data_IF_169149739117
#
_entry.id   IF_169149739117
#
_cell.length_a   1.000
_cell.length_b   1.000
_cell.length_c   1.000
_cell.angle_alpha   90.00
_cell.angle_beta   90.00
_cell.angle_gamma   90.00
#
_symmetry.space_group_name_H-M   'P 1'
#
loop_
_entity.id
_entity.type
_entity.pdbx_description
1 polymer ?
#
# COMPACT_ATOMS: atom_id res chain seq x y z
N UNK A 1 33.16 11.49 59.19
CA UNK A 1 32.10 12.17 58.07
C UNK A 1 31.35 10.47 57.50
N UNK A 2 30.17 10.45 58.00
CA UNK A 2 29.40 9.31 57.55
C UNK A 2 29.01 9.86 56.71
N UNK A 3 29.30 8.90 55.74
CA UNK A 3 28.71 9.17 54.43
C UNK A 3 27.66 8.50 53.68
N UNK A 4 26.30 8.68 53.93
CA UNK A 4 24.77 8.06 54.12
C UNK A 4 25.19 7.83 52.60
N UNK A 5 25.42 6.94 51.83
CA UNK A 5 25.01 6.90 50.48
C UNK A 5 23.60 6.02 50.50
N UNK A 6 23.15 7.16 49.47
CA UNK A 6 21.67 7.20 49.25
C UNK A 6 21.28 6.01 48.55
N UNK A 7 19.83 5.27 49.06
CA UNK A 7 19.52 4.06 48.84
C UNK A 7 19.50 3.78 47.36
N UNK A 8 20.09 3.40 46.49
CA UNK A 8 19.54 3.22 45.14
C UNK A 8 18.82 1.81 44.76
N UNK A 9 18.00 1.79 43.56
CA UNK A 9 17.17 1.07 43.16
C UNK A 9 17.64 0.15 41.70
N UNK A 10 17.74 -0.78 41.12
CA UNK A 10 17.59 -1.74 40.42
C UNK A 10 16.66 -1.34 39.64
N UNK A 11 16.45 -0.61 38.44
CA UNK A 11 15.66 -0.19 37.06
C UNK A 11 16.42 -0.97 36.16
N UNK A 12 15.61 -1.65 35.19
CA UNK A 12 15.52 -2.42 33.96
C UNK A 12 15.11 -1.64 32.93
N UNK A 13 16.48 -0.83 31.64
CA UNK A 13 16.03 0.09 30.93
C UNK A 13 16.52 -0.86 29.48
N UNK A 14 15.66 -1.37 28.64
CA UNK A 14 15.54 -1.40 27.28
C UNK A 14 16.86 -2.85 27.52
N UNK A 15 16.39 -3.91 28.66
CA UNK A 15 17.36 -5.13 28.99
C UNK A 15 18.70 -4.77 29.46
N UNK A 16 19.29 -3.91 29.98
CA UNK A 16 20.22 -3.43 30.75
C UNK A 16 19.69 -3.13 31.95
N UNK A 17 20.57 -3.22 33.24
CA UNK A 17 20.03 -3.04 34.14
C UNK A 17 20.79 -1.50 34.55
N UNK A 18 20.39 -0.45 35.62
CA UNK A 18 21.10 0.60 35.90
C UNK A 18 20.63 0.42 37.56
N UNK A 19 21.80 1.06 38.28
CA UNK A 19 21.33 1.61 39.77
C UNK A 19 21.43 3.02 39.70
N UNK A 20 19.65 3.72 40.16
CA UNK A 20 19.16 4.53 40.35
C UNK A 20 18.39 5.46 41.96
N UNK A 21 18.96 6.58 42.02
CA UNK A 21 18.13 7.00 42.89
C UNK A 21 17.01 6.95 43.32
N UNK A 22 16.27 7.02 44.62
CA UNK A 22 14.90 7.30 44.81
C UNK A 22 14.27 8.74 44.12
N UNK A 23 15.17 9.57 43.59
CA UNK A 23 14.33 11.14 43.30
C UNK A 23 14.67 10.75 41.81
N UNK A 24 15.59 9.89 41.27
CA UNK A 24 15.76 9.82 39.43
C UNK A 24 14.51 8.99 39.25
N UNK A 25 13.90 7.99 40.16
CA UNK A 25 12.78 6.95 39.86
C UNK A 25 11.99 7.85 39.76
N UNK A 26 11.24 9.07 41.08
CA UNK A 26 10.12 9.58 41.02
C UNK A 26 10.37 10.76 39.98
N UNK A 27 11.26 11.62 39.52
CA UNK A 27 11.52 12.05 38.17
C UNK A 27 10.83 11.19 36.83
N UNK A 28 12.00 9.99 36.72
CA UNK A 28 11.98 9.11 35.64
C UNK A 28 9.84 9.01 35.44
N UNK A 29 9.06 8.30 36.49
CA UNK A 29 7.89 8.04 36.75
C UNK A 29 7.08 9.12 36.49
N UNK A 30 7.30 10.83 36.65
CA UNK A 30 6.90 11.53 36.61
C UNK A 30 6.59 12.49 35.05
N UNK A 31 8.18 11.79 34.31
CA UNK A 31 8.25 12.41 33.07
C UNK A 31 7.49 11.33 32.08
N UNK A 32 7.47 9.73 32.40
CA UNK A 32 6.72 8.84 31.71
C UNK A 32 5.15 8.92 31.95
N UNK A 33 5.02 9.74 33.30
CA UNK A 33 3.51 10.12 32.96
C UNK A 33 3.34 10.91 32.68
N UNK A 34 3.32 11.88 32.17
CA UNK A 34 3.39 13.15 31.56
C UNK A 34 3.49 13.22 30.08
N UNK A 35 4.47 12.48 29.65
CA UNK A 35 5.03 12.11 28.08
C UNK A 35 3.22 11.11 27.74
N UNK A 36 3.13 10.10 28.68
CA UNK A 36 1.94 9.37 28.04
C UNK A 36 0.27 10.26 28.05
N UNK A 37 0.05 10.70 29.19
CA UNK A 37 -0.76 11.82 28.64
C UNK A 37 -1.09 13.13 27.99
N UNK A 38 0.56 13.39 27.39
CA UNK A 38 0.59 14.40 26.43
C UNK A 38 0.41 13.53 25.06
N UNK A 39 0.98 12.50 25.31
CA UNK A 39 0.63 12.05 23.64
C UNK A 39 -0.95 11.21 23.65
N UNK A 40 -1.34 10.78 24.46
CA UNK A 40 -2.46 10.41 24.11
C UNK A 40 -3.48 11.98 23.63
N UNK A 41 -3.59 12.81 24.62
CA UNK A 41 -4.11 14.14 24.26
C UNK A 41 -3.78 14.54 22.67
N UNK A 42 -2.35 14.62 22.77
CA UNK A 42 -1.86 15.00 21.27
C UNK A 42 -2.92 13.85 19.93
N UNK A 43 -3.06 12.57 20.09
CA UNK A 43 -3.45 11.45 19.55
C UNK A 43 -5.24 11.70 19.20
N UNK A 44 -5.63 12.09 20.76
CA UNK A 44 -7.32 12.63 20.79
C UNK A 44 -7.36 13.82 19.86
N UNK A 45 -6.54 14.72 20.22
CA UNK A 45 -6.95 15.88 18.94
C UNK A 45 -6.61 15.61 17.66
N UNK A 46 -5.16 14.87 17.04
CA UNK A 46 -4.98 14.20 16.07
C UNK A 46 -6.33 13.76 15.30
N UNK A 47 -7.28 12.80 15.75
CA UNK A 47 -8.05 12.21 15.02
C UNK A 47 -9.77 13.12 14.93
N UNK A 48 -9.60 14.18 16.21
CA UNK A 48 -10.75 14.97 16.36
C UNK A 48 -10.47 16.19 14.92
N UNK A 49 -9.36 16.48 15.21
CA UNK A 49 -8.93 17.30 13.90
C UNK A 49 -9.47 17.04 12.43
N UNK A 50 -8.72 15.36 12.42
CA UNK A 50 -8.87 14.53 11.40
C UNK A 50 -10.73 14.25 10.79
N UNK A 51 -11.65 14.42 11.84
CA UNK A 51 -12.92 14.02 12.13
C UNK A 51 -13.52 15.07 11.30
N UNK A 52 -13.06 16.10 11.98
CA UNK A 52 -13.98 17.81 11.44
C UNK A 52 -13.08 18.34 10.16
N UNK A 53 -11.89 17.96 10.04
CA UNK A 53 -11.93 18.07 8.55
C UNK A 53 -12.46 17.55 7.55
N UNK A 54 -12.46 16.27 7.84
CA UNK A 54 -13.40 15.65 7.05
C UNK A 54 -15.19 15.78 6.19
N UNK A 55 -15.30 16.40 7.78
CA UNK A 55 -16.63 16.72 7.94
C UNK A 55 -16.91 18.28 7.34
N UNK A 56 -15.52 19.19 7.68
CA UNK A 56 -15.67 20.34 6.46
C UNK A 56 -15.92 20.25 5.14
N UNK A 57 -14.94 19.01 4.77
CA UNK A 57 -14.63 18.66 3.48
C UNK A 57 -16.15 18.02 3.27
N UNK A 58 -16.54 17.73 3.38
CA UNK A 58 -18.10 16.75 3.04
C UNK A 58 -19.47 18.06 2.83
N UNK A 59 -19.14 18.77 3.72
CA UNK A 59 -20.10 20.20 3.88
C UNK A 59 -19.99 20.82 2.62
N UNK A 60 -18.50 21.09 2.29
CA UNK A 60 -18.11 21.87 1.02
C UNK A 60 -18.21 21.53 -0.07
N UNK A 61 -18.39 20.40 -0.27
CA UNK A 61 -18.10 19.29 -1.58
C UNK A 61 -20.18 19.42 -1.85
N UNK A 62 -20.65 19.03 -0.48
CA UNK A 62 -22.56 19.60 -0.67
C UNK A 62 -22.94 20.25 -1.47
N UNK A 63 -22.07 21.74 -0.52
CA UNK A 63 -22.07 23.22 -0.80
C UNK A 63 -21.99 23.11 -2.49
N UNK A 64 -20.67 22.73 -2.86
CA UNK A 64 -20.91 22.92 -4.52
C UNK A 64 -21.87 22.22 -5.15
N UNK A 65 -21.62 21.14 -4.97
CA UNK A 65 -23.39 20.63 -5.63
C UNK A 65 -24.38 21.16 -5.86
N UNK A 66 -24.35 21.92 -4.82
CA UNK A 66 -26.32 22.70 -4.55
C UNK A 66 -25.71 23.81 -5.42
N UNK A 67 -24.64 24.51 -5.56
CA UNK A 67 -24.26 25.52 -6.41
C UNK A 67 -24.70 25.60 -8.00
N UNK A 68 -24.21 24.04 -8.50
CA UNK A 68 -23.93 23.68 -9.64
C UNK A 68 -25.44 23.37 -9.69
N UNK A 69 -26.72 22.64 -9.41
CA UNK A 69 -27.74 22.85 -9.78
C UNK A 69 -28.44 23.72 -9.87
N UNK A 70 -28.40 24.53 -8.45
CA UNK A 70 -28.93 26.15 -9.12
C UNK A 70 -28.37 26.73 -10.12
N UNK A 71 -27.12 27.15 -10.53
CA UNK A 71 -26.53 27.58 -11.90
C UNK A 71 -27.40 26.72 -12.67
N UNK A 72 -27.44 25.55 -13.10
CA UNK A 72 -28.00 24.55 -13.91
C UNK A 72 -29.70 25.07 -14.12
N UNK A 73 -30.28 25.17 -13.12
CA UNK A 73 -31.73 25.48 -13.03
C UNK A 73 -31.55 27.11 -13.55
N UNK A 74 -30.83 28.14 -13.64
CA UNK A 74 -30.44 29.38 -13.45
C UNK A 74 -30.37 29.34 -15.00
N UNK A 75 -29.72 28.68 -15.43
CA UNK A 75 -29.22 28.95 -17.01
C UNK A 75 -30.51 28.09 -18.04
N UNK A 76 -31.67 27.34 -17.23
CA UNK A 76 -32.25 27.06 -17.75
C UNK A 76 -33.73 27.87 -17.71
N UNK A 77 -34.17 28.90 -16.72
CA UNK A 77 -34.74 29.58 -16.69
C UNK A 77 -34.02 31.36 -17.58
N UNK A 78 -32.85 31.09 -17.86
CA UNK A 78 -32.70 32.26 -18.89
C UNK A 78 -32.47 31.96 -20.50
N UNK A 79 -32.31 30.35 -20.75
CA UNK A 79 -32.92 30.24 -21.51
C UNK A 79 -34.27 30.24 -22.32
N UNK A 80 -35.23 29.59 -21.42
CA UNK A 80 -36.58 29.80 -21.50
C UNK A 80 -36.60 31.58 -21.39
N UNK A 81 -36.28 32.56 -21.41
CA UNK A 81 -36.45 34.05 -21.09
C UNK A 81 -36.15 34.34 -22.72
N UNK A 82 -34.73 33.65 -22.80
CA UNK A 82 -34.38 34.29 -24.19
C UNK A 82 -35.55 33.90 -25.39
N UNK A 83 -35.53 32.50 -25.19
CA UNK A 83 -36.85 32.16 -26.12
C UNK A 83 -37.97 32.83 -26.29
N UNK A 84 -38.55 32.81 -25.29
CA UNK A 84 -39.95 33.76 -25.08
C UNK A 84 -39.72 35.13 -25.70
N UNK A 85 -38.68 36.14 -25.45
CA UNK A 85 -38.24 37.27 -26.21
C UNK A 85 -38.45 37.98 -27.03
N UNK A 86 -38.88 37.03 -27.71
CA UNK A 86 -38.71 37.22 -29.31
C UNK A 86 -37.93 38.34 -30.10
N UNK A 87 -36.97 38.53 -29.83
CA UNK A 87 -36.60 39.93 -29.96
C UNK A 87 -36.40 40.29 -31.54
N UNK A 88 -36.30 39.50 -32.30
CA UNK A 88 -36.57 39.55 -33.81
C UNK A 88 -37.57 40.71 -33.66
N UNK A 89 -38.62 40.49 -33.56
CA UNK A 89 -40.49 41.06 -33.48
C UNK A 89 -40.16 42.38 -32.68
N UNK A 90 -39.48 42.12 -31.60
CA UNK A 90 -39.36 43.13 -30.85
C UNK A 90 -38.16 44.31 -31.24
N UNK A 91 -36.86 43.82 -31.84
CA UNK A 91 -36.44 44.85 -33.29
C UNK A 91 -36.54 45.85 -33.69
N UNK A 92 -37.97 45.30 -34.72
CA UNK A 92 -38.98 45.78 -35.34
C UNK A 92 -39.96 46.54 -34.68
N UNK A 93 -40.57 46.87 -33.70
CA UNK A 93 -41.78 47.19 -33.04
C UNK A 93 -40.86 48.46 -32.22
N UNK A 94 -39.61 48.15 -31.38
CA UNK A 94 -39.14 49.06 -30.60
C UNK A 94 -37.64 48.50 -30.26
N UNK A 95 -36.81 48.80 -31.27
CA UNK A 95 -35.35 48.78 -31.24
C UNK A 95 -34.55 48.97 -29.92
N UNK A 96 -35.14 49.85 -29.28
CA UNK A 96 -33.83 50.80 -28.10
C UNK A 96 -34.65 49.33 -27.00
N UNK A 97 -35.91 49.09 -26.61
CA UNK A 97 -36.31 48.25 -25.90
C UNK A 97 -35.85 46.91 -25.86
N UNK A 98 -35.88 46.42 -27.21
CA UNK A 98 -35.21 44.90 -27.57
C UNK A 98 -33.47 45.09 -27.16
N UNK A 99 -32.73 46.07 -27.64
CA UNK A 99 -31.32 45.93 -27.06
C UNK A 99 -31.30 45.87 -25.44
N UNK A 100 -31.81 46.93 -25.00
CA UNK A 100 -31.86 46.91 -23.46
C UNK A 100 -32.02 45.36 -22.66
N UNK A 101 -33.35 44.61 -23.17
CA UNK A 101 -33.58 43.15 -22.93
C UNK A 101 -32.38 42.43 -23.67
N UNK A 102 -31.93 42.47 -24.64
CA UNK A 102 -30.70 42.01 -25.47
C UNK A 102 -29.20 41.97 -24.56
N UNK A 103 -29.24 43.39 -23.59
CA UNK A 103 -28.19 43.93 -22.73
C UNK A 103 -28.02 42.79 -21.55
N UNK A 104 -29.26 43.00 -21.23
CA UNK A 104 -29.88 42.35 -19.71
C UNK A 104 -29.41 40.72 -19.83
N UNK A 105 -30.14 40.32 -20.40
CA UNK A 105 -29.51 38.78 -21.08
C UNK A 105 -28.23 38.20 -21.22
N UNK A 106 -27.51 39.08 -22.10
CA UNK A 106 -26.11 38.90 -21.77
C UNK A 106 -25.84 38.78 -20.70
N UNK A 107 -25.67 39.53 -19.97
CA UNK A 107 -25.25 40.07 -18.91
C UNK A 107 -25.51 39.14 -17.35
N UNK A 108 -26.86 38.59 -17.94
CA UNK A 108 -27.27 37.45 -17.03
C UNK A 108 -26.58 36.17 -17.36
N UNK A 109 -26.37 35.98 -18.34
CA UNK A 109 -25.17 34.53 -18.99
C UNK A 109 -24.02 34.85 -19.24
N UNK A 110 -23.48 36.27 -18.75
CA UNK A 110 -22.31 36.38 -18.79
C UNK A 110 -21.82 35.78 -17.14
N UNK A 111 -22.54 36.32 -16.04
CA UNK A 111 -22.99 36.03 -15.00
C UNK A 111 -23.04 34.40 -14.42
N UNK A 112 -23.98 33.62 -14.95
CA UNK A 112 -23.87 32.30 -14.67
C UNK A 112 -22.95 31.47 -15.75
N UNK A 113 -21.91 32.00 -16.68
CA UNK A 113 -20.58 30.95 -16.97
C UNK A 113 -19.62 31.69 -16.16
N UNK A 114 -19.34 32.89 -15.99
CA UNK A 114 -18.66 32.66 -14.58
C UNK A 114 -18.60 32.23 -13.23
N UNK A 115 -20.09 32.33 -12.63
CA UNK A 115 -20.52 31.39 -11.41
C UNK A 115 -19.80 29.66 -11.97
N UNK A 116 -20.43 29.51 -12.73
CA UNK A 116 -20.19 27.71 -13.34
C UNK A 116 -18.78 27.73 -13.16
N UNK A 117 -17.95 28.93 -14.40
CA UNK A 117 -16.40 28.45 -14.43
C UNK A 117 -15.81 28.55 -12.92
N UNK A 118 -15.83 29.65 -11.87
CA UNK A 118 -15.66 29.72 -10.45
C UNK A 118 -16.05 28.13 -10.11
N UNK A 119 -17.08 27.47 -9.59
CA UNK A 119 -17.52 26.61 -9.37
C UNK A 119 -17.17 25.22 -9.57
N UNK A 120 -16.71 24.79 -10.96
CA UNK A 120 -16.03 24.02 -11.70
C UNK A 120 -14.42 24.01 -11.56
N UNK A 121 -13.78 25.60 -11.09
CA UNK A 121 -12.50 25.55 -10.93
C UNK A 121 -12.70 25.18 -9.20
N UNK A 122 -12.83 25.42 -8.57
CA UNK A 122 -13.22 24.69 -6.89
C UNK A 122 -13.24 23.46 -6.85
N UNK A 123 -14.19 22.63 -7.58
CA UNK A 123 -14.51 21.31 -7.77
C UNK A 123 -13.05 20.31 -8.36
N UNK A 124 -12.33 21.24 -9.07
CA UNK A 124 -10.96 20.54 -9.41
C UNK A 124 -10.06 21.23 -8.17
N UNK A 125 -9.97 22.19 -7.56
CA UNK A 125 -8.81 22.48 -6.72
C UNK A 125 -9.49 21.41 -5.31
N UNK A 126 -10.53 20.71 -5.04
CA UNK A 126 -10.66 19.78 -4.13
C UNK A 126 -10.66 18.62 -4.94
N UNK A 127 -10.55 18.16 -5.87
CA UNK A 127 -10.33 17.34 -6.37
C UNK A 127 -8.69 16.64 -6.60
N UNK A 128 -8.18 17.95 -6.83
CA UNK A 128 -6.48 17.69 -6.51
C UNK A 128 -6.05 17.38 -5.49
N UNK A 129 -6.63 18.42 -4.09
CA UNK A 129 -6.59 18.43 -2.97
C UNK A 129 -6.56 16.58 -2.42
N UNK A 130 -7.55 16.26 -2.83
CA UNK A 130 -7.71 14.79 -2.55
C UNK A 130 -7.03 14.17 -2.54
N UNK A 131 -6.77 14.03 -4.40
CA UNK A 131 -5.44 13.33 -4.82
C UNK A 131 -4.21 13.22 -4.42
N UNK A 132 -3.87 14.42 -3.82
CA UNK A 132 -2.61 14.67 -3.29
C UNK A 132 -2.63 14.11 -1.52
N UNK A 133 -3.81 14.28 -1.13
CA UNK A 133 -4.17 13.41 0.36
C UNK A 133 -3.68 11.96 0.26
N UNK A 134 -4.48 11.23 -0.96
CA UNK A 134 -4.38 9.88 -1.15
C UNK A 134 -3.44 9.24 -1.61
N UNK A 135 -2.45 9.76 -2.41
CA UNK A 135 -0.98 9.92 -2.66
C UNK A 135 0.27 10.06 -1.29
N UNK A 136 -0.37 11.04 -0.39
CA UNK A 136 0.44 11.26 0.86
C UNK A 136 0.37 10.25 1.59
N UNK A 137 -0.74 9.57 1.90
CA UNK A 137 -1.68 8.60 2.59
C UNK A 137 -0.82 7.08 2.02
N UNK A 138 -0.92 7.14 0.61
CA UNK A 138 -0.06 5.74 -0.10
C UNK A 138 1.15 5.53 0.01
N UNK A 139 2.01 6.62 -0.16
CA UNK A 139 3.00 6.78 -0.11
C UNK A 139 3.70 6.43 1.38
N UNK A 140 3.22 7.10 2.42
CA UNK A 140 3.44 6.38 3.92
C UNK A 140 3.19 5.05 4.25
N UNK A 141 2.25 4.45 3.93
CA UNK A 141 1.85 3.06 4.17
C UNK A 141 2.38 2.20 2.89
N UNK A 142 2.92 2.43 1.76
CA UNK A 142 3.25 1.91 0.45
C UNK A 142 4.63 2.83 0.11
N UNK A 143 5.93 2.61 0.63
CA UNK A 143 6.84 3.16 0.51
C UNK A 143 7.88 2.88 -0.77
N UNK A 144 6.82 2.14 -1.52
CA UNK A 144 7.40 1.75 -3.03
C UNK A 144 7.28 2.77 -4.34
N UNK A 145 6.21 3.57 -3.48
CA UNK A 145 5.08 4.12 -4.44
C UNK A 145 6.24 5.49 -4.06
N UNK A 146 7.18 5.84 -3.68
CA UNK A 146 7.77 7.11 -3.73
C UNK A 146 9.09 6.73 -4.61
N UNK A 147 9.25 5.81 -5.22
CA UNK A 147 10.33 5.27 -6.25
C UNK A 147 9.73 5.38 -7.63
N UNK A 148 9.57 6.47 -8.49
CA UNK A 148 9.01 6.28 -9.75
C UNK A 148 8.79 4.95 -10.73
N UNK A 149 10.41 4.03 -10.74
CA UNK A 149 10.25 2.85 -11.21
C UNK A 149 9.22 1.97 -11.04
N UNK A 150 9.93 1.55 -9.53
CA UNK A 150 8.47 0.70 -9.11
C UNK A 150 7.24 1.32 -8.54
N UNK A 151 7.13 2.47 -8.79
CA UNK A 151 5.47 3.16 -8.70
C UNK A 151 4.90 2.61 -9.80
N UNK A 152 5.69 2.61 -11.44
CA UNK A 152 5.11 2.56 -12.41
C UNK A 152 4.93 0.79 -12.72
N UNK A 153 5.93 -0.30 -12.49
CA UNK A 153 5.92 -1.50 -12.67
C UNK A 153 4.47 -1.80 -11.55
N UNK A 154 4.40 -1.39 -10.37
CA UNK A 154 3.62 -1.95 -9.45
C UNK A 154 2.26 -1.42 -10.01
N UNK A 155 1.82 -0.19 -10.67
CA UNK A 155 0.81 0.25 -11.40
C UNK A 155 0.32 -0.83 -12.32
N UNK A 156 1.07 -1.27 -13.18
CA UNK A 156 1.26 -1.88 -14.00
C UNK A 156 0.43 -3.39 -13.62
N UNK A 157 1.43 -3.94 -12.38
CA UNK A 157 0.85 -5.51 -11.94
C UNK A 157 -0.09 -5.33 -11.34
N UNK A 158 -0.81 -4.33 -10.65
CA UNK A 158 -2.22 -3.88 -10.15
C UNK A 158 -3.56 -3.68 -11.32
N UNK A 159 -3.01 -2.90 -12.32
CA UNK A 159 -3.99 -2.86 -13.36
C UNK A 159 -3.77 -4.40 -14.35
N UNK A 160 -3.06 -4.99 -14.77
CA UNK A 160 -3.49 -6.37 -15.22
C UNK A 160 -4.11 -7.21 -14.46
N UNK A 161 -3.93 -7.53 -12.38
CA UNK A 161 -4.96 -8.22 -12.18
C UNK A 161 -6.05 -7.66 -11.41
N UNK A 162 -6.58 -6.36 -11.66
CA UNK A 162 -7.61 -5.76 -11.87
C UNK A 162 -8.73 -6.22 -13.30
N UNK A 163 -7.74 -5.74 -14.40
CA UNK A 163 -7.97 -6.09 -15.58
C UNK A 163 -8.80 -8.24 -15.44
N UNK A 164 -8.01 -8.83 -14.47
CA UNK A 164 -7.85 -10.25 -14.65
C UNK A 164 -9.51 -10.84 -13.65
N UNK A 165 -9.89 -9.14 -13.38
CA UNK A 165 -11.25 -9.63 -12.37
C UNK A 165 -12.34 -8.83 -12.83
N UNK A 166 -12.34 -8.55 -14.13
CA UNK A 166 -13.17 -7.80 -15.18
C UNK A 166 -13.09 -6.20 -15.33
N UNK A 167 -12.54 -5.96 -14.48
CA UNK A 167 -12.76 -4.71 -14.43
C UNK A 167 -11.43 -3.77 -15.75
N UNK A 168 -12.63 -2.66 -16.69
CA UNK A 168 -12.45 -2.00 -17.83
C UNK A 168 -11.20 -1.06 -17.21
N UNK A 169 -10.26 -0.27 -18.77
CA UNK A 169 -9.35 0.49 -18.21
C UNK A 169 -9.87 1.97 -17.39
N UNK A 170 -11.35 2.19 -17.99
CA UNK A 170 -12.08 3.56 -17.52
C UNK A 170 -12.41 3.30 -15.79
N UNK A 171 -12.87 1.82 -14.93
CA UNK A 171 -12.90 1.96 -14.12
C UNK A 171 -11.66 1.81 -13.19
N UNK A 172 -10.50 0.95 -13.78
CA UNK A 172 -9.22 1.15 -13.13
C UNK A 172 -8.62 2.64 -13.47
N UNK A 173 -8.72 3.37 -13.45
CA UNK A 173 -8.28 4.77 -13.85
C UNK A 173 -8.85 5.75 -13.08
N UNK A 174 -10.75 5.02 -12.33
CA UNK A 174 -11.30 5.87 -11.11
C UNK A 174 -10.63 5.40 -9.81
N UNK A 175 -9.80 4.67 -9.50
CA UNK A 175 -9.91 3.83 -8.24
C UNK A 175 -8.27 5.23 -7.74
N UNK A 176 -8.92 5.92 -6.75
CA UNK A 176 -7.98 7.29 -6.38
C UNK A 176 -7.92 6.83 -4.96
N UNK A 177 -8.93 6.30 -4.22
CA UNK A 177 -8.29 5.78 -2.72
C UNK A 177 -7.29 5.26 -2.23
N UNK A 178 -6.30 5.22 -1.48
CA UNK A 178 -5.55 4.79 -0.89
C UNK A 178 -5.57 2.66 -0.26
N UNK A 179 -7.01 3.30 -0.27
CA UNK A 179 -7.02 2.38 0.75
C UNK A 179 -7.73 0.77 -0.42
N UNK A 180 -8.29 1.08 -1.33
CA UNK A 180 -8.71 -0.11 -2.23
C UNK A 180 -7.02 -0.31 -3.42
N UNK A 181 -5.98 0.76 -3.48
CA UNK A 181 -5.06 0.52 -4.12
C UNK A 181 -4.25 -0.50 -3.11
N UNK A 182 -4.19 -0.39 -1.91
CA UNK A 182 -3.51 -1.28 -0.82
C UNK A 182 -4.02 -2.80 -0.78
N UNK A 183 -5.55 -3.02 -0.82
CA UNK A 183 -6.28 -4.37 -0.93
C UNK A 183 -5.93 -4.82 -2.52
N UNK A 184 -5.96 -4.31 -3.26
CA UNK A 184 -5.53 -4.46 -4.71
C UNK A 184 -3.80 -4.91 -4.99
N UNK A 185 -3.16 -4.69 -4.24
CA UNK A 185 -1.81 -4.54 -4.10
C UNK A 185 -1.64 -6.27 -3.51
N UNK A 186 -2.50 -6.60 -2.27
CA UNK A 186 -2.59 -7.42 -1.37
C UNK A 186 -3.58 -9.00 -2.11
N UNK A 187 -4.52 -8.36 -2.90
CA UNK A 187 -4.85 -9.40 -4.27
C UNK A 187 -3.78 -9.77 -4.84
N UNK A 188 -3.24 -8.64 -5.41
CA UNK A 188 -2.03 -9.06 -6.65
C UNK A 188 -0.72 -10.39 -5.66
N UNK A 189 -0.44 -9.99 -4.45
CA UNK A 189 0.45 -10.50 -3.54
C UNK A 189 0.33 -12.32 -3.84
N UNK A 190 -1.51 -11.85 -3.16
CA UNK A 190 -2.09 -13.63 -3.34
C UNK A 190 -2.02 -13.83 -4.02
N UNK A 191 -2.04 -13.59 -5.50
CA UNK A 191 -2.41 -14.12 -6.69
C UNK A 191 -1.28 -15.16 -7.03
N UNK A 192 0.07 -14.19 -6.84
CA UNK A 192 1.07 -14.62 -7.49
C UNK A 192 1.57 -15.33 -6.17
N UNK A 193 1.56 -15.54 -4.96
CA UNK A 193 1.95 -16.67 -4.02
C UNK A 193 0.82 -18.02 -4.34
N UNK A 194 -0.30 -17.73 -4.96
CA UNK A 194 -1.13 -18.81 -4.85
C UNK A 194 -0.27 -19.19 -6.48
N UNK A 195 0.31 -18.76 -7.72
CA UNK A 195 1.08 -19.19 -8.33
C UNK A 195 2.51 -19.95 -8.25
N UNK A 196 2.79 -19.78 -7.34
CA UNK A 196 4.25 -19.71 -6.83
C UNK A 196 3.81 -21.28 -6.73
N UNK A 197 3.12 -21.92 -5.81
CA UNK A 197 2.98 -22.81 -4.62
C UNK A 197 3.30 -24.37 -5.34
N UNK A 198 2.18 -24.65 -6.96
CA UNK A 198 3.37 -25.85 -7.43
C UNK A 198 4.54 -25.64 -7.46
N UNK A 199 5.17 -24.72 -7.61
CA UNK A 199 6.57 -24.71 -7.89
C UNK A 199 7.28 -25.20 -6.57
N UNK A 200 6.80 -24.60 -5.45
CA UNK A 200 7.66 -24.39 -3.91
C UNK A 200 7.19 -26.00 -3.65
N UNK A 201 6.26 -26.51 -3.98
CA UNK A 201 5.78 -28.08 -3.76
C UNK A 201 6.83 -28.90 -4.12
N UNK A 202 6.86 -28.47 -5.85
CA UNK A 202 7.66 -29.29 -6.48
C UNK A 202 9.38 -29.20 -6.07
N UNK A 203 9.77 -28.00 -5.48
CA UNK A 203 10.83 -28.17 -4.80
C UNK A 203 11.02 -28.72 -3.09
N UNK A 204 10.23 -28.77 -2.49
CA UNK A 204 9.87 -29.74 -1.29
C UNK A 204 10.18 -31.06 -1.90
N UNK A 205 9.83 -31.41 -2.51
CA UNK A 205 9.77 -33.08 -3.13
C UNK A 205 10.63 -33.98 -3.50
N UNK A 206 12.04 -32.71 -4.10
CA UNK A 206 13.30 -33.53 -3.64
C UNK A 206 13.83 -33.11 -2.32
N UNK A 207 13.87 -34.34 -1.57
CA UNK A 207 14.59 -34.12 -0.14
C UNK A 207 15.66 -33.90 -0.28
N UNK A 208 16.67 -32.67 0.42
CA UNK A 208 18.15 -32.20 -0.13
C UNK A 208 18.34 -33.54 0.34
N UNK A 209 19.51 -33.85 0.03
CA UNK A 209 20.37 -35.43 0.66
C UNK A 209 20.43 -34.54 2.40
N UNK A 210 19.51 -35.26 3.01
CA UNK A 210 19.92 -35.33 4.87
C UNK A 210 21.15 -35.83 4.86
N UNK A 211 22.03 -35.48 5.37
CA UNK A 211 23.47 -35.20 6.11
C UNK A 211 22.65 -35.67 7.51
N UNK A 212 22.42 -36.86 7.41
CA UNK A 212 23.00 -37.67 8.76
C UNK A 212 23.69 -37.91 9.52
N UNK A 213 23.71 -37.28 10.71
CA UNK A 213 24.41 -37.10 11.45
C UNK A 213 25.54 -38.47 11.57
N UNK A 214 26.75 -38.85 11.25
CA UNK A 214 27.06 -40.28 11.15
C UNK A 214 26.90 -40.55 12.91
N UNK A 215 25.91 -42.22 12.33
CA UNK A 215 26.07 -42.94 12.82
C UNK A 215 27.49 -43.52 12.58
N UNK A 216 28.89 -43.65 13.38
CA UNK A 216 30.22 -44.00 13.22
C UNK A 216 29.76 -45.90 12.67
N UNK A 217 29.89 -45.76 11.12
CA UNK A 217 29.72 -47.33 10.74
C UNK A 217 30.96 -47.75 11.22
N UNK A 218 30.48 -49.38 11.88
CA UNK A 218 31.52 -50.48 12.38
C UNK A 218 32.25 -50.67 11.27
N UNK A 219 33.86 -50.83 11.38
CA UNK A 219 34.59 -51.45 10.62
C UNK A 219 34.46 -52.56 9.75
N UNK A 220 33.38 -53.71 9.91
CA UNK A 220 32.69 -54.40 8.86
C UNK A 220 31.65 -54.07 8.09
N UNK A 221 30.66 -52.80 8.27
CA UNK A 221 30.23 -52.34 7.47
C UNK A 221 30.15 -51.84 6.47
N UNK A 222 32.09 -51.48 6.51
CA UNK A 222 32.56 -50.33 5.92
C UNK A 222 32.77 -51.01 5.09
N UNK A 223 33.49 -52.41 5.16
CA UNK A 223 34.37 -53.24 4.63
C UNK A 223 33.74 -53.98 3.60
N UNK A 224 32.23 -54.34 4.00
CA UNK A 224 31.09 -55.00 3.48
C UNK A 224 30.52 -54.17 2.02
N UNK A 225 30.01 -52.53 2.46
CA UNK A 225 29.67 -51.93 1.45
C UNK A 225 30.77 -51.43 0.53
N UNK A 226 32.10 -51.73 0.82
CA UNK A 226 32.86 -51.75 -0.53
C UNK A 226 33.46 -52.84 -1.30
N UNK A 227 33.20 -54.20 -0.57
CA UNK A 227 33.15 -55.55 -1.48
C UNK A 227 31.74 -55.12 -2.53
N UNK A 228 30.73 -55.13 -1.66
CA UNK A 228 29.25 -54.99 -2.65
C UNK A 228 29.81 -53.89 -4.10
N UNK A 229 30.17 -52.39 -3.90
CA UNK A 229 30.63 -51.96 -5.23
C UNK A 229 32.23 -52.40 -5.91
N UNK A 230 32.83 -53.06 -5.20
CA UNK A 230 33.74 -53.76 -6.13
C UNK A 230 32.99 -54.98 -6.88
N UNK A 231 32.18 -55.65 -6.47
CA UNK A 231 31.64 -56.43 -6.93
C UNK A 231 30.62 -56.32 -8.05
N UNK A 232 30.15 -54.76 -7.99
CA UNK A 232 29.30 -54.21 -8.90
C UNK A 232 29.74 -53.84 -9.84
N UNK A 233 30.71 -52.94 -9.61
CA UNK A 233 31.58 -52.59 -10.80
C UNK A 233 31.94 -53.46 -11.64
N UNK A 234 32.34 -54.70 -10.77
CA UNK A 234 32.91 -55.95 -12.23
C UNK A 234 31.91 -56.23 -12.98
N UNK A 235 30.40 -56.70 -12.07
CA UNK A 235 29.30 -56.46 -13.22
C UNK A 235 28.75 -56.06 -14.19
N UNK A 236 29.27 -54.86 -13.90
CA UNK A 236 29.00 -53.60 -15.26
C UNK A 236 30.50 -53.60 -15.94
N UNK A 237 31.13 -53.65 -15.59
CA UNK A 237 32.60 -53.46 -15.97
C UNK A 237 33.44 -54.84 -16.85
N UNK A 238 32.89 -56.45 -16.25
CA UNK A 238 33.70 -56.97 -17.49
C UNK A 238 35.07 -56.99 -16.96
N UNK A 239 35.95 -56.26 -16.37
CA UNK A 239 37.47 -56.01 -16.60
C UNK A 239 38.04 -56.85 -15.54
N UNK A 240 38.91 -57.78 -16.24
CA UNK A 240 40.21 -58.21 -15.49
C UNK A 240 40.71 -57.29 -14.10
N UNK A 241 41.03 -56.52 -14.47
CA UNK A 241 41.59 -55.32 -13.25
C UNK A 241 40.68 -55.14 -12.24
N UNK A 242 39.15 -55.26 -12.19
CA UNK A 242 38.12 -55.04 -11.68
C UNK A 242 38.33 -56.49 -10.51
N UNK A 243 38.06 -57.77 -11.29
CA UNK A 243 38.38 -58.78 -10.86
C UNK A 243 39.83 -59.62 -9.54
N UNK A 244 40.75 -58.98 -10.08
CA UNK A 244 42.24 -58.88 -10.05
C UNK A 244 41.99 -58.02 -8.21
N UNK A 245 41.15 -56.42 -8.58
CA UNK A 245 41.08 -55.92 -7.07
C UNK A 245 40.18 -56.36 -5.44
N UNK A 246 39.38 -57.60 -6.39
CA UNK A 246 38.52 -58.29 -5.10
C UNK A 246 39.08 -59.73 -4.88
N UNK A 247 39.97 -59.99 -5.80
CA UNK A 247 40.92 -61.43 -5.75
C UNK A 247 42.00 -60.95 -4.60
N UNK A 248 42.57 -59.80 -4.75
CA UNK A 248 43.88 -59.19 -3.51
C UNK A 248 42.94 -58.85 -2.46
N UNK A 249 41.99 -58.48 -2.36
CA UNK A 249 41.26 -58.14 -1.08
C UNK A 249 40.86 -59.34 -0.13
N UNK A 250 40.69 -60.82 -1.63
CA UNK A 250 40.35 -61.83 -0.58
C UNK A 250 41.45 -62.74 -0.08
N UNK A 251 43.09 -62.50 -0.63
CA UNK A 251 44.32 -62.67 -0.09
C UNK A 251 44.64 -61.87 0.82
N UNK A 252 44.39 -61.19 1.36
CA UNK A 252 45.02 -60.22 2.16
C UNK A 252 44.35 -60.14 3.42
N UNK A 253 43.04 -60.74 3.37
CA UNK A 253 41.78 -61.06 4.57
C UNK A 253 42.20 -62.47 5.38
N UNK A 254 43.31 -62.92 4.62
CA UNK A 254 44.22 -64.12 5.74
C UNK A 254 44.89 -63.86 6.90
#
# INVERSE_FOLDING_TARGET
QDSTAEPTYKVKVAGQEYDVTLDELRNGYSRDADYRQKTESLAFEKKQFASESEKQRQDYSAKLNEANQMLSVAQQQLNQEINSADLEKLYEEDPTEAARIEHRLRKKQEKINSAMAKNQSEQKKQFDSYLKDQQTKLVSKMPEFSDPDKASQLKTSMKSTLNAYGFNDTEVAQVYDHRIVMLVNDAMKYRNLQKAKPNIAKKITKPGKVFTSGVKQSKSEISSKARKEKLSRLKKSGSVKDATSIFLDMINKQ
#
